data_IF_669890816023
#
_entry.id   IF_669890816023
#
_cell.length_a   1.000
_cell.length_b   1.000
_cell.length_c   1.000
_cell.angle_alpha   90.00
_cell.angle_beta   90.00
_cell.angle_gamma   90.00
#
_symmetry.space_group_name_H-M   'P 1'
#
loop_
_entity.id
_entity.type
_entity.pdbx_description
1 polymer ?
#
# COMPACT_ATOMS: atom_id res chain seq x y z
N UNK A 1 18.88 17.94 21.92
CA UNK A 1 19.86 18.02 20.88
C UNK A 1 20.15 16.61 20.56
N UNK A 2 20.56 16.23 21.06
CA UNK A 2 20.67 14.42 20.69
C UNK A 2 19.76 13.76 19.69
N UNK A 3 18.51 13.54 20.13
CA UNK A 3 17.59 13.14 18.81
C UNK A 3 17.28 13.98 17.84
N UNK A 4 18.02 15.40 17.63
CA UNK A 4 18.15 15.73 16.26
C UNK A 4 19.01 15.95 15.54
N UNK A 5 20.22 15.08 16.31
CA UNK A 5 21.40 14.54 15.61
C UNK A 5 21.15 13.16 14.63
N UNK A 6 20.13 12.70 15.67
CA UNK A 6 20.21 11.27 15.46
C UNK A 6 18.96 11.30 14.12
N UNK A 7 18.19 12.01 14.15
CA UNK A 7 17.30 12.04 13.16
C UNK A 7 17.73 12.55 11.79
N UNK A 8 18.73 13.46 12.10
CA UNK A 8 19.85 14.00 10.77
C UNK A 8 20.80 13.08 10.71
N UNK A 9 21.31 12.26 11.00
CA UNK A 9 21.59 10.82 10.49
C UNK A 9 20.46 9.98 9.88
N UNK A 10 19.58 9.71 10.13
CA UNK A 10 18.77 8.55 9.34
C UNK A 10 18.43 9.01 8.10
N UNK A 11 18.06 10.33 7.99
CA UNK A 11 17.57 11.47 6.72
C UNK A 11 19.06 11.29 5.92
N UNK A 12 20.14 11.20 6.52
CA UNK A 12 21.65 11.12 5.50
C UNK A 12 21.28 9.60 5.08
N UNK A 13 21.55 8.86 5.40
CA UNK A 13 21.43 7.65 5.61
C UNK A 13 20.34 6.90 4.32
N UNK A 14 19.04 7.12 4.71
CA UNK A 14 17.74 6.86 3.78
C UNK A 14 18.57 7.77 2.66
N UNK A 15 18.97 9.10 2.30
CA UNK A 15 19.37 9.79 1.08
C UNK A 15 20.32 8.76 0.22
N UNK A 16 21.35 8.30 1.04
CA UNK A 16 22.35 7.60 0.90
C UNK A 16 21.99 6.22 -0.01
N UNK A 17 20.87 5.33 0.90
CA UNK A 17 20.30 4.33 1.04
C UNK A 17 19.49 3.84 -0.54
N UNK A 18 18.63 4.80 -0.46
CA UNK A 18 17.43 5.40 -1.49
C UNK A 18 17.63 4.23 -2.57
N UNK A 19 18.61 5.24 -3.55
CA UNK A 19 18.79 4.34 -4.62
C UNK A 19 19.38 3.34 -4.66
N UNK A 20 20.09 2.69 -4.35
CA UNK A 20 19.93 1.55 -3.66
C UNK A 20 19.30 0.31 -3.40
N UNK A 21 18.48 0.46 -2.57
CA UNK A 21 17.17 -0.21 -1.94
C UNK A 21 16.49 -1.15 -2.88
N UNK A 22 16.24 -0.81 -4.13
CA UNK A 22 15.82 -1.69 -5.20
C UNK A 22 16.27 -3.06 -5.52
N UNK A 23 17.76 -2.61 -5.64
CA UNK A 23 18.32 -3.75 -6.33
C UNK A 23 19.04 -4.98 -4.74
N UNK A 24 18.90 -4.46 -3.43
CA UNK A 24 19.06 -4.77 -2.33
C UNK A 24 17.98 -5.62 -1.97
N UNK A 25 16.84 -5.43 -1.98
CA UNK A 25 15.42 -5.50 -1.90
C UNK A 25 15.77 -7.03 -2.52
N UNK A 26 15.32 -6.70 -4.07
CA UNK A 26 15.03 -7.56 -5.16
C UNK A 26 16.27 -8.86 -4.71
N UNK A 27 17.61 -8.52 -4.69
CA UNK A 27 18.65 -9.88 -4.68
C UNK A 27 18.27 -10.93 -3.26
N UNK A 28 17.73 -10.43 -1.94
CA UNK A 28 17.22 -10.84 -0.89
C UNK A 28 16.00 -11.45 -1.13
N UNK A 29 14.85 -11.24 -2.18
CA UNK A 29 14.20 -11.99 -2.81
C UNK A 29 14.51 -13.16 -3.47
N UNK A 30 15.47 -12.89 -4.42
CA UNK A 30 16.19 -13.85 -5.55
C UNK A 30 16.84 -14.85 -4.60
N UNK A 31 17.46 -14.34 -2.88
CA UNK A 31 18.04 -15.70 -2.07
C UNK A 31 16.97 -16.02 -1.62
N UNK A 32 15.57 -15.98 -1.59
CA UNK A 32 14.86 -16.51 -0.68
C UNK A 32 14.63 -15.98 1.05
N UNK A 33 15.64 -14.86 0.93
CA UNK A 33 15.64 -14.52 2.54
C UNK A 33 14.49 -13.69 3.02
N UNK A 34 14.06 -13.13 2.00
CA UNK A 34 12.34 -12.43 2.22
C UNK A 34 11.43 -13.13 0.94
N UNK A 35 10.31 -12.82 1.67
CA UNK A 35 9.30 -13.07 0.41
C UNK A 35 7.88 -12.15 0.71
N UNK A 36 7.29 -11.76 0.12
CA UNK A 36 5.89 -11.05 0.76
C UNK A 36 5.19 -11.16 -0.93
N UNK A 37 4.05 -12.47 -0.72
CA UNK A 37 3.34 -12.41 -1.62
C UNK A 37 1.86 -12.24 -1.56
N UNK A 38 1.63 -11.40 -0.36
CA UNK A 38 0.06 -11.31 0.25
C UNK A 38 -0.14 -9.58 0.08
N UNK A 39 -1.33 -9.46 -1.30
CA UNK A 39 -1.60 -8.23 -1.37
C UNK A 39 -2.28 -7.48 0.05
N UNK A 40 -1.89 -6.34 0.09
CA UNK A 40 -2.31 -5.43 1.54
C UNK A 40 -4.13 -5.60 1.44
N UNK A 41 -4.60 -5.77 2.76
CA UNK A 41 -5.89 -6.18 3.14
C UNK A 41 -6.62 -5.24 2.47
N UNK A 42 -6.23 -4.15 2.42
CA UNK A 42 -7.43 -2.68 1.73
C UNK A 42 -7.77 -2.45 1.02
N UNK A 43 -9.08 -3.33 0.43
CA UNK A 43 -9.15 -3.32 -1.06
C UNK A 43 -10.54 -1.74 -1.31
N UNK A 44 -9.87 -0.73 -1.95
CA UNK A 44 -11.26 0.65 -2.51
C UNK A 44 -11.87 -0.25 -3.68
N UNK A 45 -11.75 -1.11 -4.08
CA UNK A 45 -12.77 -1.13 -5.17
C UNK A 45 -11.49 -2.10 -6.78
N UNK A 46 -12.52 -1.60 -7.76
CA UNK A 46 -11.30 -1.35 -9.02
C UNK A 46 -11.53 -0.71 -10.06
N UNK A 47 -10.57 -0.08 -10.80
CA UNK A 47 -10.76 0.71 -11.56
C UNK A 47 -11.61 0.36 -12.48
N UNK A 48 -12.66 1.49 -12.79
CA UNK A 48 -13.92 1.92 -13.53
C UNK A 48 -13.17 1.13 -15.10
N UNK A 49 -13.49 0.18 -15.74
CA UNK A 49 -13.36 -0.27 -17.23
C UNK A 49 -13.10 0.76 -18.45
N UNK A 50 -13.91 1.94 -17.93
CA UNK A 50 -13.34 3.00 -19.16
C UNK A 50 -12.60 3.96 -18.58
N UNK A 51 -11.72 4.03 -17.82
CA UNK A 51 -10.53 4.10 -16.77
C UNK A 51 -9.05 3.59 -17.05
N UNK A 52 -8.17 4.11 -16.90
CA UNK A 52 -6.25 3.48 -17.30
C UNK A 52 -5.92 3.65 -16.43
N UNK A 53 -4.88 2.84 -16.32
CA UNK A 53 -3.53 3.05 -15.16
C UNK A 53 -2.63 4.82 -15.17
N UNK A 54 -3.02 5.51 -15.85
CA UNK A 54 -2.18 6.42 -16.44
C UNK A 54 -3.32 7.63 -15.78
N UNK A 55 -4.94 7.24 -15.42
CA UNK A 55 -5.53 8.34 -15.87
C UNK A 55 -5.39 7.90 -13.64
N UNK A 56 -5.61 6.94 -13.22
CA UNK A 56 -5.18 6.70 -11.69
C UNK A 56 -3.67 7.76 -11.47
N UNK A 57 -2.47 7.26 -12.21
CA UNK A 57 -1.63 7.72 -12.09
C UNK A 57 -1.32 9.44 -11.47
N UNK A 58 -2.13 9.92 -12.98
CA UNK A 58 -2.14 11.58 -13.13
C UNK A 58 -2.95 12.00 -11.66
N UNK A 59 -4.14 11.27 -11.08
CA UNK A 59 -4.87 11.53 -10.36
C UNK A 59 -4.12 11.90 -8.76
N UNK A 60 -3.73 10.57 -8.59
CA UNK A 60 -2.35 10.71 -7.65
C UNK A 60 -1.59 11.59 -7.64
N UNK A 61 -0.98 11.99 -8.45
CA UNK A 61 0.53 12.92 -9.01
C UNK A 61 -0.25 14.40 -8.35
N UNK A 62 -1.61 14.40 -8.90
CA UNK A 62 -1.90 15.97 -8.73
C UNK A 62 -2.77 16.29 -7.50
N UNK A 63 -3.03 14.95 -7.35
CA UNK A 63 -2.86 14.85 -5.47
C UNK A 63 -1.73 14.59 -4.04
N UNK A 64 -0.74 15.24 -4.72
CA UNK A 64 0.61 15.29 -4.25
C UNK A 64 1.33 13.42 -4.04
N UNK A 65 0.85 12.59 -4.46
CA UNK A 65 1.71 11.13 -4.80
C UNK A 65 3.13 10.97 -5.61
N UNK A 66 3.56 10.59 -5.36
CA UNK A 66 4.83 10.41 -5.76
C UNK A 66 4.64 8.71 -5.70
N UNK A 67 5.63 8.01 -7.30
CA UNK A 67 6.52 6.62 -6.69
C UNK A 67 6.76 6.04 -5.92
N UNK A 68 6.60 5.28 -5.46
CA UNK A 68 7.24 4.87 -4.02
C UNK A 68 8.08 3.23 -4.72
N UNK A 69 9.74 3.69 -4.28
CA UNK A 69 10.36 3.16 -5.10
C UNK A 69 11.11 1.86 -3.58
N UNK A 70 10.50 2.46 -2.51
CA UNK A 70 11.75 1.90 -1.32
C UNK A 70 10.36 1.19 -0.65
N UNK A 71 8.97 0.78 -1.26
CA UNK A 71 7.57 -0.30 -0.98
C UNK A 71 8.48 -1.48 -1.54
N UNK A 72 7.76 -2.58 -0.87
CA UNK A 72 7.51 -3.91 -1.50
C UNK A 72 6.76 -3.87 -2.65
N UNK A 73 7.03 -4.87 -3.72
CA UNK A 73 6.39 -4.66 -5.18
C UNK A 73 5.63 -6.34 -4.99
N UNK A 74 4.31 -5.85 -4.90
CA UNK A 74 3.53 -7.10 -4.95
C UNK A 74 3.65 -7.54 -5.91
N UNK A 75 3.09 -8.81 -6.31
CA UNK A 75 2.78 -9.94 -7.38
C UNK A 75 1.61 -9.27 -7.92
N UNK A 76 1.74 -8.86 -9.09
CA UNK A 76 0.62 -8.43 -10.21
C UNK A 76 0.73 -6.54 -9.80
N UNK A 77 1.54 -6.34 -9.37
CA UNK A 77 1.64 -4.90 -8.94
C UNK A 77 2.15 -4.10 -10.44
N UNK A 78 0.87 -2.83 -10.69
CA UNK A 78 1.52 -2.55 -12.22
C UNK A 78 1.67 -0.71 -11.83
N UNK A 79 1.11 -0.12 -10.48
CA UNK A 79 1.57 0.98 -9.95
C UNK A 79 1.64 1.12 -8.34
N UNK A 80 2.57 1.84 -8.19
CA UNK A 80 2.94 1.81 -6.75
C UNK A 80 3.27 3.54 -6.30
N UNK A 81 2.34 3.94 -5.40
CA UNK A 81 2.86 5.62 -5.55
C UNK A 81 2.48 5.65 -3.72
N UNK A 82 2.95 6.44 -3.60
CA UNK A 82 2.77 6.76 -2.13
C UNK A 82 2.92 8.32 -1.92
N UNK A 83 1.92 9.11 -0.69
CA UNK A 83 1.75 10.76 -0.16
C UNK A 83 2.22 10.34 1.20
N UNK A 84 3.41 11.54 1.93
CA UNK A 84 4.00 11.73 2.78
C UNK A 84 2.82 12.38 3.51
N UNK A 85 2.49 12.21 4.39
CA UNK A 85 1.37 12.57 5.26
C UNK A 85 2.60 13.87 6.14
N UNK A 86 3.38 13.05 7.03
CA UNK A 86 4.09 13.82 7.98
C UNK A 86 5.44 12.99 7.74
N UNK A 87 6.74 13.54 8.05
CA UNK A 87 7.80 12.86 8.52
C UNK A 87 7.73 11.47 8.81
N UNK A 88 6.33 10.64 9.44
CA UNK A 88 6.36 9.24 10.11
C UNK A 88 5.77 7.97 9.13
N UNK A 89 4.51 8.88 9.05
CA UNK A 89 3.36 8.51 8.22
C UNK A 89 3.57 8.73 6.31
N UNK A 90 2.61 7.62 6.16
CA UNK A 90 2.44 8.22 4.46
C UNK A 90 0.90 7.28 4.10
N UNK A 91 0.24 7.35 3.31
CA UNK A 91 -0.65 7.26 2.29
C UNK A 91 -0.11 6.06 1.48
N UNK A 92 -0.68 5.28 0.91
CA UNK A 92 -0.10 4.21 -0.03
C UNK A 92 -1.17 3.84 -0.92
N UNK A 93 -1.10 3.73 -2.72
CA UNK A 93 -2.02 3.37 -3.51
C UNK A 93 -1.12 2.29 -4.46
N UNK A 94 -2.16 1.21 -4.82
CA UNK A 94 -1.46 0.21 -5.41
C UNK A 94 -2.69 -0.19 -6.81
N UNK A 95 -2.25 -0.25 -7.81
CA UNK A 95 -2.95 -1.03 -8.76
C UNK A 95 -1.87 -2.50 -9.33
N UNK A 96 -3.06 -3.35 -9.42
CA UNK A 96 -2.88 -4.98 -9.65
C UNK A 96 -3.50 -4.71 -11.26
N UNK A 97 -3.02 -5.80 -12.04
CA UNK A 97 -3.23 -6.49 -13.36
C UNK A 97 -5.01 -6.38 -13.34
N UNK A 98 -5.65 -7.43 -12.37
CA UNK A 98 -6.65 -7.24 -12.61
C UNK A 98 -8.14 -6.22 -12.03
N UNK A 99 -7.21 -4.81 -11.95
CA UNK A 99 -7.44 -3.56 -11.77
C UNK A 99 -8.00 -3.25 -10.33
N UNK A 100 -7.76 -4.18 -9.69
CA UNK A 100 -7.78 -3.69 -7.85
C UNK A 100 -7.11 -2.91 -8.01
N UNK A 101 -7.82 -1.95 -6.84
CA UNK A 101 -7.29 -0.93 -6.37
C UNK A 101 -6.73 -1.20 -4.92
N UNK A 102 -5.75 -0.97 -4.16
CA UNK A 102 -5.51 -1.11 -2.55
C UNK A 102 -4.93 0.07 -1.81
N UNK A 103 -4.85 0.13 -1.21
CA UNK A 103 -4.61 1.26 -0.46
C UNK A 103 -4.91 1.56 0.67
N UNK A 104 -3.69 1.42 1.94
CA UNK A 104 -3.30 1.95 2.88
C UNK A 104 -3.16 3.41 4.06
N UNK A 105 -2.52 3.40 5.08
CA UNK A 105 -2.13 4.49 5.89
C UNK A 105 -1.13 4.16 6.84
N UNK A 106 -0.09 4.18 6.87
CA UNK A 106 1.19 3.43 7.71
C UNK A 106 2.24 4.19 7.79
N UNK A 107 3.80 3.41 8.48
CA UNK A 107 4.43 4.11 8.37
C UNK A 107 5.42 4.30 7.45
N UNK A 108 6.42 5.76 7.39
CA UNK A 108 7.00 5.76 6.61
C UNK A 108 8.74 5.10 6.74
N UNK A 109 9.21 4.01 5.78
CA UNK A 109 10.33 3.31 5.69
C UNK A 109 11.03 3.96 6.52
N UNK A 110 11.14 5.07 5.39
CA UNK A 110 12.61 6.12 6.52
C UNK A 110 12.20 6.32 8.01
N UNK A 111 11.57 6.43 8.41
CA UNK A 111 11.09 6.30 10.36
C UNK A 111 11.34 4.97 10.92
N UNK A 112 10.48 4.00 10.21
CA UNK A 112 10.70 3.31 10.51
C UNK A 112 11.13 1.69 9.66
N UNK A 113 11.65 1.47 9.40
CA UNK A 113 12.10 0.49 8.42
C UNK A 113 11.64 -0.97 8.62
N UNK A 114 12.17 -1.30 9.81
CA UNK A 114 11.50 -2.18 10.42
C UNK A 114 10.21 -2.64 10.51
N UNK A 115 9.53 -1.30 10.80
CA UNK A 115 8.09 -1.82 11.23
C UNK A 115 7.46 -1.64 9.94
N UNK A 116 7.85 -0.91 8.68
CA UNK A 116 7.44 -1.09 7.27
C UNK A 116 7.62 -2.28 6.55
N UNK A 117 8.55 -3.08 7.09
CA UNK A 117 9.43 -4.63 6.49
C UNK A 117 7.90 -5.54 6.96
N UNK A 118 7.12 -5.08 8.13
CA UNK A 118 6.74 -6.29 8.55
C UNK A 118 5.14 -5.98 9.22
N UNK A 119 4.85 -4.86 7.87
CA UNK A 119 3.64 -3.93 8.22
C UNK A 119 2.99 -4.01 9.40
N UNK A 120 3.94 -3.26 10.36
CA UNK A 120 3.73 -3.05 11.58
C UNK A 120 2.95 -1.66 11.75
N UNK A 121 1.72 -1.00 12.20
CA UNK A 121 1.02 0.17 12.17
C UNK A 121 0.17 0.54 10.80
N UNK A 122 0.18 -0.50 10.18
CA UNK A 122 -0.65 -0.38 8.74
C UNK A 122 -2.40 -0.22 9.17
N UNK A 123 -3.05 0.58 8.83
CA UNK A 123 -4.13 0.67 8.75
C UNK A 123 -4.86 1.23 7.91
N UNK A 124 -6.34 1.08 7.81
CA UNK A 124 -7.09 1.49 6.38
C UNK A 124 -7.69 2.99 6.70
N UNK A 125 -7.10 3.73 5.30
CA UNK A 125 -6.67 4.76 4.76
C UNK A 125 -7.95 5.99 4.53
N UNK A 126 -9.03 5.51 4.67
CA UNK A 126 -10.26 5.37 3.79
C UNK A 126 -11.24 6.76 3.80
N UNK A 127 -10.77 7.15 4.95
CA UNK A 127 -11.35 8.68 5.35
C UNK A 127 -10.73 9.36 4.12
N UNK A 128 -9.49 9.16 3.94
CA UNK A 128 -8.50 10.20 2.58
C UNK A 128 -8.83 9.91 1.72
N UNK A 129 -8.69 8.45 1.53
CA UNK A 129 -8.44 8.00 0.06
C UNK A 129 -10.00 7.80 -1.15
N UNK A 130 -11.02 7.04 -0.30
CA UNK A 130 -11.92 6.79 -0.21
C UNK A 130 -12.76 8.04 -1.39
N UNK A 131 -12.60 9.19 -0.80
CA UNK A 131 -13.12 10.52 -1.32
C UNK A 131 -12.28 10.52 -2.88
N UNK A 132 -11.13 11.01 -2.64
CA UNK A 132 -9.91 10.86 -3.45
C UNK A 132 -10.04 9.80 -4.69
N UNK A 133 -10.54 9.09 -4.63
CA UNK A 133 -10.47 7.82 -5.32
C UNK A 133 -11.98 7.38 -6.72
N UNK A 134 -12.93 7.96 -5.55
CA UNK A 134 -14.68 7.75 -6.15
C UNK A 134 -14.47 7.76 -7.61
N UNK A 135 -13.51 9.01 -8.38
CA UNK A 135 -14.22 9.55 -9.61
C UNK A 135 -13.30 7.73 -10.28
N UNK A 136 -12.86 7.43 -10.25
CA UNK A 136 -12.12 6.11 -10.90
C UNK A 136 -12.11 4.99 -10.58
N UNK A 137 -12.74 4.98 -9.11
CA UNK A 137 -12.59 3.38 -8.40
C UNK A 137 -14.22 3.10 -8.26
N UNK A 138 -14.84 1.74 -8.38
CA UNK A 138 -16.24 1.43 -8.41
C UNK A 138 -15.66 0.42 -7.17
N UNK A 139 -16.71 0.89 -6.05
CA UNK A 139 -16.28 -0.03 -4.98
C UNK A 139 -17.04 -1.78 -5.54
N UNK A 140 -16.59 -2.60 -4.84
CA UNK A 140 -16.80 -4.09 -4.90
C UNK A 140 -18.29 -3.51 -4.20
N UNK A 141 -19.20 -4.60 -4.51
CA UNK A 141 -20.43 -4.99 -3.63
C UNK A 141 -19.54 -5.79 -2.01
N UNK A 142 -20.29 -5.47 -1.25
CA UNK A 142 -20.04 -6.48 -0.60
C UNK A 142 -20.49 -7.98 -0.52
N UNK A 143 -19.49 -9.03 -0.27
CA UNK A 143 -20.06 -10.27 -0.62
C UNK A 143 -21.53 -10.45 0.69
N UNK A 144 -22.36 -10.47 -0.27
CA UNK A 144 -23.64 -11.46 0.59
C UNK A 144 -23.34 -12.39 0.80
N UNK A 145 -22.45 -12.88 2.66
CA UNK A 145 -22.66 -13.69 3.10
C UNK A 145 -24.30 -14.44 3.65
N UNK A 146 -24.14 -15.07 2.37
CA UNK A 146 -25.37 -16.07 2.74
C UNK A 146 -25.06 -17.14 3.63
N UNK A 147 -25.21 -16.66 5.15
CA UNK A 147 -24.57 -17.79 6.15
C UNK A 147 -26.09 -18.41 5.76
N UNK A 148 -26.05 -19.65 5.33
CA UNK A 148 -27.36 -20.58 5.60
C UNK A 148 -26.96 -21.21 7.16
N UNK A 149 -28.19 -20.45 7.95
CA UNK A 149 -28.59 -21.10 8.92
C UNK A 149 -29.09 -22.29 9.11
N UNK A 150 -27.85 -23.16 9.37
CA UNK A 150 -28.05 -24.79 9.62
C UNK A 150 -29.39 -24.41 10.75
N UNK A 151 -30.51 -24.46 10.32
CA UNK A 151 -31.60 -25.20 11.62
C UNK A 151 -31.66 -26.60 11.16
N UNK A 152 -30.86 -27.00 12.40
CA UNK A 152 -30.82 -28.35 12.75
C UNK A 152 -32.37 -29.24 13.16
N UNK A 153 -32.63 -29.64 12.10
CA UNK A 153 -34.13 -30.45 11.83
C UNK A 153 -33.79 -31.36 13.18
N UNK A 154 -34.13 -30.87 14.41
CA UNK A 154 -34.55 -32.17 15.59
C UNK A 154 -35.83 -32.59 15.11
N UNK A 155 -35.73 -33.47 14.39
CA UNK A 155 -36.47 -34.71 13.89
C UNK A 155 -36.31 -35.78 15.08
N UNK A 156 -37.23 -36.37 15.80
CA UNK A 156 -37.34 -37.54 16.82
C UNK A 156 -36.91 -37.69 17.96
#
# INVERSE_FOLDING_TARGET
>A
MLLKIVELAKKIFWKLFDPFFPTVRDAWVAMGLISHDIRQPYLYGKLKTDKTSQDLRKLLETSGFTNDYVAWVDPDEILNMSKLVDEIYQYHVRLFIDNEVRGHHEFTAEAHPFKHLYDVGLSDGSTYLKPLLTELVEELPTPEISLRSTTQGETS
#
